data_IF_637348286210
#
_entry.id   IF_637348286210
#
_cell.length_a   1.000
_cell.length_b   1.000
_cell.length_c   1.000
_cell.angle_alpha   90.00
_cell.angle_beta   90.00
_cell.angle_gamma   90.00
#
_symmetry.space_group_name_H-M   'P 1'
#
loop_
_entity.id
_entity.type
_entity.pdbx_description
1 polymer ?
#
# COMPACT_ATOMS: atom_id res chain seq x y z
N UNK A 1 1.76 -18.63 2.32
CA UNK A 1 2.55 -17.55 2.20
C UNK A 1 3.98 -18.13 1.34
N UNK A 2 4.06 -19.19 0.87
CA UNK A 2 4.98 -19.36 -0.72
C UNK A 2 4.59 -19.43 -1.97
N UNK A 3 3.03 -18.99 -2.46
CA UNK A 3 2.44 -18.71 -3.26
C UNK A 3 3.10 -17.16 -3.79
N UNK A 4 2.92 -16.10 -2.04
CA UNK A 4 2.90 -15.03 -2.19
C UNK A 4 4.26 -14.49 -2.59
N UNK A 5 5.73 -15.33 -2.40
CA UNK A 5 6.62 -14.95 -2.53
C UNK A 5 7.28 -16.01 -4.03
N UNK A 6 6.57 -17.12 -4.78
CA UNK A 6 6.69 -17.42 -5.69
C UNK A 6 6.07 -16.90 -6.95
N UNK A 7 5.01 -16.04 -6.32
CA UNK A 7 4.13 -14.84 -7.34
C UNK A 7 5.38 -13.64 -7.68
N UNK A 8 5.61 -13.18 -6.94
CA UNK A 8 6.72 -12.19 -7.01
C UNK A 8 7.77 -12.17 -7.61
N UNK A 9 8.50 -13.80 -7.41
CA UNK A 9 9.78 -14.04 -7.82
C UNK A 9 9.44 -14.50 -8.98
N UNK A 10 8.49 -14.88 -9.61
CA UNK A 10 8.17 -15.13 -11.40
C UNK A 10 7.98 -14.15 -12.20
N UNK A 11 7.42 -13.11 -11.54
CA UNK A 11 7.00 -11.55 -12.25
C UNK A 11 7.43 -10.65 -11.58
N UNK A 12 8.76 -10.86 -11.02
CA UNK A 12 9.41 -9.53 -10.46
C UNK A 12 9.75 -8.67 -11.08
N UNK A 13 9.93 -8.49 -12.83
CA UNK A 13 9.72 -7.13 -13.32
C UNK A 13 8.83 -6.26 -13.87
N UNK A 14 7.45 -7.24 -13.94
CA UNK A 14 6.12 -6.62 -14.06
C UNK A 14 5.80 -5.51 -12.36
N UNK A 15 5.67 -6.13 -11.37
CA UNK A 15 5.67 -5.83 -9.97
C UNK A 15 6.81 -4.82 -9.71
N UNK A 16 7.85 -4.67 -10.17
CA UNK A 16 8.90 -3.88 -9.57
C UNK A 16 8.81 -2.08 -10.69
N UNK A 17 7.59 -2.26 -11.74
CA UNK A 17 7.42 -1.25 -12.68
C UNK A 17 6.24 -0.86 -12.05
N UNK A 18 5.13 -1.38 -11.43
CA UNK A 18 4.22 -1.33 -10.96
C UNK A 18 4.43 -0.47 -9.69
N UNK A 19 5.34 -0.83 -8.96
CA UNK A 19 5.41 -0.37 -7.65
C UNK A 19 6.18 0.89 -7.75
N UNK A 20 7.01 1.32 -8.99
CA UNK A 20 7.77 2.27 -8.92
C UNK A 20 6.96 3.60 -9.67
N UNK A 21 5.65 3.62 -9.94
CA UNK A 21 4.12 4.39 -9.57
C UNK A 21 4.07 4.89 -7.67
N UNK A 22 4.11 3.94 -7.19
CA UNK A 22 3.87 4.25 -5.33
C UNK A 22 5.01 4.83 -5.07
N UNK A 23 6.38 4.66 -5.20
CA UNK A 23 7.32 5.18 -4.97
C UNK A 23 7.66 6.33 -5.83
N UNK A 24 6.97 6.95 -6.65
CA UNK A 24 7.21 8.33 -7.17
C UNK A 24 6.12 8.57 -6.58
N UNK A 25 4.94 8.40 -5.79
CA UNK A 25 3.94 9.08 -5.04
C UNK A 25 4.52 9.12 -3.51
N UNK A 26 4.90 8.66 -3.30
CA UNK A 26 6.11 8.91 -1.77
C UNK A 26 7.13 9.55 -1.73
N UNK A 27 7.88 9.37 -2.58
CA UNK A 27 8.66 10.48 -2.59
C UNK A 27 8.33 12.32 -3.07
N UNK A 28 7.12 12.42 -3.98
CA UNK A 28 6.59 13.79 -3.88
C UNK A 28 6.01 13.73 -2.30
N UNK A 29 5.39 13.24 -1.86
CA UNK A 29 4.83 13.36 -0.20
C UNK A 29 6.11 13.80 0.17
N UNK A 30 7.11 12.93 0.59
CA UNK A 30 8.13 12.88 1.77
C UNK A 30 9.28 14.77 0.76
N UNK A 31 9.00 14.41 -0.29
CA UNK A 31 9.27 15.96 -0.81
C UNK A 31 8.60 17.37 0.01
N UNK A 32 7.05 17.00 -0.42
CA UNK A 32 5.61 17.82 0.30
C UNK A 32 6.20 18.04 1.85
N UNK A 33 6.33 17.27 2.47
CA UNK A 33 6.73 17.13 4.13
C UNK A 33 7.94 17.95 4.65
N UNK A 34 8.99 17.71 3.79
CA UNK A 34 10.02 18.35 3.91
C UNK A 34 10.35 20.05 3.15
N UNK A 35 9.85 20.13 3.03
CA UNK A 35 9.28 21.46 2.52
C UNK A 35 8.72 22.37 3.11
N UNK A 36 7.20 21.68 3.75
CA UNK A 36 5.97 21.87 4.08
C UNK A 36 6.33 23.38 4.84
N UNK A 37 6.84 24.01 5.72
CA UNK A 37 7.61 24.42 6.32
C UNK A 37 8.11 26.08 5.75
N UNK A 38 8.43 25.39 4.30
CA UNK A 38 9.29 26.41 3.54
C UNK A 38 8.22 27.15 2.19
N UNK A 39 6.71 25.94 2.28
CA UNK A 39 5.94 26.07 1.60
C UNK A 39 4.61 26.84 1.79
N UNK A 40 4.15 26.31 2.95
CA UNK A 40 2.93 26.61 3.31
C UNK A 40 2.58 28.14 3.19
N UNK A 41 3.17 29.40 3.63
CA UNK A 41 2.59 30.51 3.03
C UNK A 41 2.83 30.64 1.59
N UNK A 42 4.34 30.77 0.77
CA UNK A 42 4.61 31.14 0.12
C UNK A 42 4.15 30.47 -1.74
N UNK A 43 3.84 29.11 -1.20
CA UNK A 43 3.20 28.62 -2.62
C UNK A 43 2.48 26.81 -2.69
N UNK A 44 1.30 27.54 -1.82
CA UNK A 44 0.10 26.82 -1.56
C UNK A 44 -0.60 25.62 -2.79
N UNK A 45 -0.26 26.33 -3.71
CA UNK A 45 -0.61 25.93 -5.33
C UNK A 45 0.40 24.71 -5.69
N UNK A 46 1.75 25.17 -5.66
CA UNK A 46 2.87 24.08 -5.52
C UNK A 46 2.54 22.92 -4.61
N UNK A 47 2.22 23.42 -3.03
CA UNK A 47 1.62 21.91 -2.10
C UNK A 47 0.64 21.39 -2.82
N UNK A 48 -0.44 21.69 -3.20
CA UNK A 48 -1.66 21.40 -3.67
C UNK A 48 -1.22 20.19 -4.98
N UNK A 49 -0.57 21.07 -5.87
CA UNK A 49 -0.05 20.11 -7.09
C UNK A 49 0.78 18.83 -6.41
N UNK A 50 2.27 18.97 -5.45
CA UNK A 50 2.66 18.13 -5.32
C UNK A 50 1.88 16.58 -4.44
N UNK A 51 0.98 16.99 -3.34
CA UNK A 51 0.12 16.08 -2.86
C UNK A 51 -1.10 15.53 -4.08
N UNK A 52 -1.63 16.27 -4.99
CA UNK A 52 -2.54 15.57 -6.07
C UNK A 52 -1.36 14.60 -6.97
N UNK A 53 -0.38 15.03 -6.93
CA UNK A 53 0.83 14.42 -7.97
C UNK A 53 0.93 12.73 -7.14
N UNK A 54 1.28 12.97 -5.45
CA UNK A 54 1.34 12.13 -4.51
C UNK A 54 0.26 10.96 -4.42
N UNK A 55 -0.88 11.17 -4.44
CA UNK A 55 -1.84 10.74 -4.11
C UNK A 55 -2.17 10.22 -6.01
N UNK A 56 -2.20 10.80 -6.91
CA UNK A 56 -2.77 9.88 -8.71
C UNK A 56 -1.44 9.03 -8.31
N UNK A 57 -0.04 8.82 -8.00
CA UNK A 57 0.64 7.63 -8.27
C UNK A 57 0.64 6.68 -7.36
N UNK A 58 0.51 7.11 -6.41
CA UNK A 58 0.26 5.97 -5.43
C UNK A 58 -1.02 5.10 -5.49
N UNK A 59 -2.12 5.94 -6.05
CA UNK A 59 -3.43 5.36 -6.40
C UNK A 59 -3.55 4.43 -7.62
N UNK A 60 -2.65 4.64 -8.41
CA UNK A 60 -2.10 4.13 -9.70
C UNK A 60 -1.81 2.67 -9.47
N UNK A 61 -0.36 2.66 -8.68
CA UNK A 61 0.67 2.02 -8.22
C UNK A 61 -0.26 0.92 -7.46
N UNK A 62 -1.15 0.92 -6.51
CA UNK A 62 -2.04 0.50 -5.50
C UNK A 62 -3.00 -0.49 -6.55
N UNK A 63 -3.56 0.03 -7.60
CA UNK A 63 -4.26 -0.60 -8.55
C UNK A 63 -3.77 -1.21 -9.26
N UNK A 64 -2.59 -1.00 -10.18
CA UNK A 64 -1.79 -2.01 -10.90
C UNK A 64 -1.60 -2.96 -9.98
N UNK A 65 -1.11 -3.13 -8.34
CA UNK A 65 -0.45 -4.18 -8.44
C UNK A 65 -2.15 -5.10 -7.74
N UNK A 66 -3.23 -5.12 -7.87
CA UNK A 66 -4.35 -5.35 -7.44
C UNK A 66 -4.27 -6.47 -8.72
N UNK A 67 -4.90 -5.47 -9.59
CA UNK A 67 -4.66 -5.95 -11.30
C UNK A 67 -3.79 -7.05 -11.76
N UNK A 68 -2.24 -6.82 -11.39
CA UNK A 68 -1.26 -7.78 -11.75
C UNK A 68 -1.36 -9.12 -10.85
N UNK A 69 -1.88 -8.87 -9.55
CA UNK A 69 -2.31 -10.28 -8.88
C UNK A 69 -3.28 -10.80 -8.87
N UNK A 70 -4.44 -9.80 -9.55
CA UNK A 70 -5.45 -11.19 -9.49
C UNK A 70 -5.18 -11.44 -11.05
N UNK A 71 -4.75 -11.28 -11.94
CA UNK A 71 -4.58 -11.96 -13.29
C UNK A 71 -3.57 -12.79 -13.35
N UNK A 72 -2.12 -12.62 -12.12
CA UNK A 72 -1.42 -13.66 -12.13
C UNK A 72 -2.18 -14.99 -11.46
N UNK A 73 -3.20 -14.45 -10.59
CA UNK A 73 -3.71 -15.80 -9.77
C UNK A 73 -5.01 -16.36 -10.91
N UNK A 74 -5.09 -15.72 -11.76
CA UNK A 74 -6.39 -16.74 -12.87
C UNK A 74 -5.46 -17.10 -14.19
N UNK A 75 -4.14 -16.97 -14.16
CA UNK A 75 -3.85 -17.72 -14.96
C UNK A 75 -3.54 -16.63 -16.43
N UNK A 76 -4.03 -16.09 -16.07
CA UNK A 76 -3.70 -14.77 -17.57
C UNK A 76 -2.73 -14.25 -18.19
N UNK A 77 -2.28 -14.49 -19.38
CA UNK A 77 -1.12 -13.51 -20.33
C UNK A 77 -1.02 -12.42 -20.11
N UNK A 78 -0.83 -11.48 -19.48
CA UNK A 78 -0.86 -9.89 -19.05
C UNK A 78 0.49 -9.41 -19.57
N UNK A 79 0.38 -7.83 -20.31
CA UNK A 79 1.32 -7.22 -20.39
C UNK A 79 1.34 -5.75 -19.67
N UNK A 80 2.32 -5.40 -19.12
CA UNK A 80 2.14 -4.18 -18.53
C UNK A 80 1.16 -2.76 -18.92
N UNK A 81 1.36 -3.02 -20.10
CA UNK A 81 0.39 -1.34 -21.14
C UNK A 81 -1.47 -2.08 -20.63
N UNK A 82 -1.71 -3.53 -20.59
CA UNK A 82 -2.97 -3.51 -20.39
C UNK A 82 -3.45 -3.58 -18.95
N UNK A 83 -2.53 -3.88 -17.94
CA UNK A 83 -2.85 -3.62 -16.62
C UNK A 83 -2.94 -2.16 -16.40
N UNK A 84 -1.75 -1.13 -16.84
CA UNK A 84 -1.66 0.13 -16.97
C UNK A 84 -3.41 0.72 -17.34
N UNK A 85 -3.71 0.35 -18.21
CA UNK A 85 -5.19 0.78 -19.08
C UNK A 85 -6.15 0.45 -18.24
N UNK A 86 -6.70 -1.10 -17.78
CA UNK A 86 -7.35 -1.36 -17.14
C UNK A 86 -7.49 -0.54 -15.75
N UNK A 87 -6.16 -0.30 -15.14
CA UNK A 87 -5.89 0.53 -13.90
C UNK A 87 -6.75 2.05 -13.84
N UNK A 88 -6.22 2.92 -15.61
CA UNK A 88 -6.19 4.06 -15.35
C UNK A 88 -8.29 4.37 -15.85
N UNK A 89 -8.76 2.91 -15.90
CA UNK A 89 -9.87 2.81 -16.66
C UNK A 89 -11.22 3.53 -15.23
N UNK A 90 -10.12 2.72 -14.21
CA UNK A 90 -11.01 2.59 -12.94
C UNK A 90 -10.14 3.51 -11.83
N UNK A 91 -9.50 4.50 -12.40
CA UNK A 91 -8.79 5.68 -11.31
C UNK A 91 -9.64 6.28 -10.58
N UNK A 92 -10.85 6.81 -10.84
CA UNK A 92 -11.58 8.18 -10.21
C UNK A 92 -12.37 6.93 -9.51
N UNK A 93 -13.34 6.03 -9.79
CA UNK A 93 -13.83 4.67 -8.61
C UNK A 93 -12.74 4.60 -7.73
N UNK A 94 -10.99 4.22 -7.75
CA UNK A 94 -10.30 3.64 -6.62
C UNK A 94 -10.15 5.14 -6.13
N UNK A 95 -9.91 6.33 -6.52
CA UNK A 95 -9.65 7.37 -5.33
C UNK A 95 -10.71 8.19 -5.15
N UNK A 96 -11.91 7.61 -5.13
CA UNK A 96 -12.72 7.92 -4.07
C UNK A 96 -13.20 6.93 -3.40
N UNK A 97 -12.75 5.57 -3.96
CA UNK A 97 -13.10 4.65 -2.67
C UNK A 97 -12.15 4.85 -1.65
N UNK A 98 -10.83 4.79 -1.80
CA UNK A 98 -9.37 5.86 -0.78
C UNK A 98 -9.85 6.54 -0.43
N UNK A 99 -10.15 7.85 -1.01
CA UNK A 99 -10.41 9.17 -0.10
C UNK A 99 -11.90 8.99 0.71
N UNK A 100 -12.72 7.99 0.53
CA UNK A 100 -13.93 7.70 1.52
C UNK A 100 -13.68 7.09 2.83
N UNK A 101 -12.56 6.21 2.43
CA UNK A 101 -12.07 5.23 3.75
C UNK A 101 -11.14 5.64 4.21
N UNK A 102 -10.00 6.94 4.06
CA UNK A 102 -9.39 7.53 4.60
C UNK A 102 -10.41 8.87 5.52
N UNK A 103 -11.06 9.27 4.68
CA UNK A 103 -11.77 10.52 5.56
C UNK A 103 -12.90 9.80 6.53
N UNK A 104 -13.27 8.74 6.48
CA UNK A 104 -13.95 7.89 7.82
C UNK A 104 -13.11 7.46 8.85
N UNK A 105 -11.94 6.59 8.18
CA UNK A 105 -11.27 5.83 9.24
C UNK A 105 -10.01 6.97 10.03
N UNK A 106 -9.63 7.30 9.02
CA UNK A 106 -8.71 8.78 9.66
C UNK A 106 -9.47 9.61 10.28
N UNK A 107 -10.20 9.57 9.74
CA UNK A 107 -11.54 10.98 10.84
C UNK A 107 -11.94 10.46 12.08
N UNK A 108 -12.26 9.25 12.19
CA UNK A 108 -12.17 8.85 13.15
C UNK A 108 -11.77 7.78 13.95
N UNK A 109 -10.19 8.04 14.02
CA UNK A 109 -9.20 7.48 14.20
C UNK A 109 -8.59 8.86 14.72
N UNK A 110 -8.81 10.25 14.42
CA UNK A 110 -8.14 11.20 15.10
C UNK A 110 -8.74 11.70 17.11
N UNK A 111 -10.14 10.80 16.79
CA UNK A 111 -10.75 10.72 18.27
C UNK A 111 -10.39 9.66 18.85
N UNK A 112 -9.97 9.80 20.30
CA UNK A 112 -9.76 8.46 21.41
C UNK A 112 -11.02 7.48 21.01
N UNK A 113 -12.47 8.45 21.42
CA UNK A 113 -13.43 7.76 21.79
C UNK A 113 -13.87 7.01 19.71
N UNK A 114 -12.97 7.57 18.78
CA UNK A 114 -13.79 6.95 17.82
C UNK A 114 -12.69 5.79 17.11
N UNK A 115 -11.63 5.63 18.16
CA UNK A 115 -10.65 4.59 17.41
C UNK A 115 -11.28 3.36 17.19
N UNK A 116 -12.23 2.43 18.49
CA UNK A 116 -12.28 1.20 18.27
C UNK A 116 -13.53 1.50 16.53
N UNK A 117 -14.50 2.20 16.95
CA UNK A 117 -15.28 2.59 15.70
C UNK A 117 -14.16 2.51 13.89
N UNK A 118 -13.30 3.59 13.88
CA UNK A 118 -12.34 2.95 13.15
C UNK A 118 -11.97 1.69 12.89
N UNK A 119 -11.51 1.28 13.59
CA UNK A 119 -11.04 -1.00 13.53
C UNK A 119 -11.97 -0.94 12.80
N UNK A 120 -13.47 -1.29 13.41
CA UNK A 120 -14.50 -1.80 12.84
C UNK A 120 -15.14 -1.38 11.60
N UNK A 121 -14.75 0.10 11.00
CA UNK A 121 -15.02 -0.10 9.54
C UNK A 121 -13.63 -0.21 8.99
N UNK A 122 -12.55 0.14 9.26
CA UNK A 122 -10.91 -0.68 8.45
C UNK A 122 -11.55 -1.99 8.03
N UNK A 123 -11.36 -2.85 9.02
CA UNK A 123 -11.88 -4.33 8.77
C UNK A 123 -13.07 -4.49 7.55
N UNK A 124 -14.09 -3.56 7.87
CA UNK A 124 -15.27 -3.98 7.48
C UNK A 124 -14.72 -3.40 5.66
N UNK A 125 -14.11 -2.61 5.40
CA UNK A 125 -13.99 -1.77 4.24
C UNK A 125 -12.44 -2.49 3.67
N UNK A 126 -11.74 -3.22 4.27
CA UNK A 126 -10.61 -3.12 4.15
C UNK A 126 -9.76 -4.71 2.68
N UNK A 127 -11.34 -4.74 2.26
CA UNK A 127 -11.38 -5.41 1.01
C UNK A 127 -11.66 -4.54 -0.47
N UNK A 128 -12.07 -3.61 -0.13
CA UNK A 128 -12.44 -2.73 -1.15
C UNK A 128 -11.75 -2.48 -2.38
N UNK A 129 -10.62 -2.92 -2.62
CA UNK A 129 -9.12 -3.15 -3.62
C UNK A 129 -10.14 -4.07 -4.45
N UNK A 130 -10.54 -4.89 -4.27
CA UNK A 130 -11.19 -5.81 -5.19
C UNK A 130 -11.73 -5.89 -5.76
N UNK A 131 -13.17 -5.32 -4.92
CA UNK A 131 -14.10 -5.35 -6.09
C UNK A 131 -14.47 -4.07 -6.65
N UNK A 132 -13.42 -2.93 -6.10
CA UNK A 132 -12.96 -1.38 -7.36
C UNK A 132 -12.65 -2.26 -8.60
N UNK A 133 -11.77 -3.03 -9.16
CA UNK A 133 -10.98 -3.61 -9.81
C UNK A 133 -11.33 -4.71 -10.73
N UNK A 134 -12.52 -5.32 -9.71
CA UNK A 134 -12.81 -6.65 -10.66
C UNK A 134 -14.45 -6.47 -10.37
N UNK A 135 -14.72 -6.19 -9.82
CA UNK A 135 -16.68 -6.06 -9.95
C UNK A 135 -17.05 -5.12 -10.57
N UNK A 136 -16.18 -3.53 -10.87
CA UNK A 136 -16.63 -2.16 -11.71
C UNK A 136 -17.46 -1.60 -11.15
N UNK A 137 -18.23 -1.55 -9.81
CA UNK A 137 -19.21 -0.66 -8.82
C UNK A 137 -18.66 0.38 -8.72
N UNK A 138 -19.51 1.49 -8.79
CA UNK A 138 -19.66 2.66 -7.84
C UNK A 138 -18.83 2.96 -6.92
N UNK A 139 -17.87 4.17 -6.67
CA UNK A 139 -16.68 3.97 -5.07
C UNK A 139 -17.55 3.64 -3.97
N UNK A 140 -18.46 4.27 -3.81
CA UNK A 140 -19.67 3.77 -2.35
C UNK A 140 -20.03 2.22 -2.39
N UNK A 141 -19.44 2.08 -3.13
CA UNK A 141 -20.55 0.43 -3.89
C UNK A 141 -19.79 -0.35 -3.90
N UNK A 142 -18.52 -0.04 -4.20
CA UNK A 142 -17.45 -0.84 -3.68
C UNK A 142 -17.51 -1.13 -1.68
N UNK A 143 -17.18 0.28 -1.48
CA UNK A 143 -17.26 -0.05 0.03
C UNK A 143 -18.21 -0.95 1.14
N UNK A 144 -19.83 -0.57 0.16
CA UNK A 144 -20.64 -1.45 0.48
C UNK A 144 -20.58 -3.32 0.28
N UNK A 145 -20.05 -3.64 -1.04
CA UNK A 145 -19.35 -4.65 -1.40
C UNK A 145 -18.46 -5.25 -0.24
N UNK A 146 -17.26 -4.86 -0.11
CA UNK A 146 -16.57 -5.28 1.33
C UNK A 146 -17.33 -5.34 2.20
N UNK A 147 -17.91 -4.84 2.48
CA UNK A 147 -18.96 -4.86 3.75
C UNK A 147 -19.74 -6.18 3.92
N UNK A 148 -20.34 -6.69 2.93
CA UNK A 148 -21.00 -8.03 2.40
C UNK A 148 -19.99 -9.11 2.46
N UNK A 149 -18.39 -8.88 2.04
CA UNK A 149 -17.45 -9.75 1.77
C UNK A 149 -17.06 -10.15 3.09
N UNK A 150 -16.87 -9.27 4.33
CA UNK A 150 -16.68 -9.44 5.71
C UNK A 150 -17.84 -9.71 6.28
N UNK A 151 -18.73 -9.83 6.30
CA UNK A 151 -20.28 -10.20 7.05
C UNK A 151 -20.27 -10.98 7.47
N UNK A 152 -20.35 -11.30 8.58
CA UNK A 152 -20.55 -12.48 9.28
C UNK A 152 -18.86 -13.66 9.47
N UNK A 153 -17.90 -13.01 9.14
CA UNK A 153 -16.80 -13.58 9.21
C UNK A 153 -15.48 -12.24 9.91
N UNK A 154 -16.39 -11.14 10.34
CA UNK A 154 -15.45 -10.38 10.70
C UNK A 154 -14.07 -10.13 12.04
N UNK A 155 -14.22 -11.12 12.83
CA UNK A 155 -13.00 -11.77 13.35
C UNK A 155 -12.17 -12.12 12.78
N UNK A 156 -12.70 -13.06 12.00
CA UNK A 156 -11.52 -13.58 11.09
C UNK A 156 -10.60 -13.13 9.91
N UNK A 157 -11.58 -12.16 9.55
CA UNK A 157 -10.79 -11.13 8.65
C UNK A 157 -10.17 -10.16 9.45
N UNK A 158 -10.66 -9.54 10.80
CA UNK A 158 -9.53 -8.29 11.61
C UNK A 158 -8.39 -9.50 11.48
N UNK A 159 -8.15 -10.87 11.88
CA UNK A 159 -7.08 -11.39 12.42
C UNK A 159 -6.01 -11.68 11.40
N UNK A 160 -6.73 -12.32 9.77
CA UNK A 160 -6.11 -12.11 8.93
C UNK A 160 -5.52 -10.35 8.60
N UNK A 161 -6.06 -9.74 8.62
CA UNK A 161 -5.55 -8.03 7.72
C UNK A 161 -4.66 -8.07 9.30
N UNK A 162 -4.68 -7.90 10.37
CA UNK A 162 -4.03 -7.81 10.90
C UNK A 162 -2.83 -8.38 11.63
N UNK A 163 -2.44 -9.81 10.61
CA UNK A 163 -1.65 -10.76 10.33
C UNK A 163 -0.59 -10.32 9.38
N UNK A 164 -1.58 -9.66 7.98
CA UNK A 164 -1.12 -8.83 6.85
C UNK A 164 -0.29 -7.42 7.13
N UNK A 165 -0.52 -7.12 8.29
CA UNK A 165 -0.33 -5.74 8.74
C UNK A 165 0.91 -5.86 9.16
N UNK A 166 0.95 -6.94 10.57
CA UNK A 166 2.46 -7.01 11.26
C UNK A 166 3.44 -7.36 10.23
N UNK A 167 2.89 -8.75 9.61
CA UNK A 167 3.68 -9.18 8.80
C UNK A 167 4.85 -8.04 7.73
N UNK A 168 3.97 -7.56 6.85
CA UNK A 168 4.31 -6.14 6.17
C UNK A 168 5.02 -5.25 6.90
N UNK A 169 5.01 -5.31 8.17
CA UNK A 169 5.35 -3.98 8.69
C UNK A 169 6.88 -4.40 9.38
N UNK A 170 6.77 -5.69 9.62
CA UNK A 170 8.37 -6.29 10.18
C UNK A 170 8.88 -6.51 8.92
N UNK A 171 8.60 -6.83 7.89
CA UNK A 171 9.64 -7.03 7.26
C UNK A 171 10.13 -5.56 6.61
N UNK A 172 9.48 -4.63 6.62
CA UNK A 172 10.00 -3.63 5.97
C UNK A 172 10.91 -2.60 7.53
N UNK A 173 10.60 -3.04 8.63
CA UNK A 173 11.13 -2.32 10.18
C UNK A 173 12.78 -3.72 10.01
N UNK A 174 12.42 -4.47 9.98
CA UNK A 174 13.84 -5.63 9.71
C UNK A 174 15.19 -5.01 8.40
N UNK A 175 14.11 -5.14 6.88
CA UNK A 175 15.19 -4.58 5.92
C UNK A 175 15.98 -2.56 6.42
N UNK A 176 15.12 -1.84 7.06
CA UNK A 176 15.39 -0.61 7.82
C UNK A 176 16.44 -0.84 8.70
N UNK A 177 16.09 -1.56 9.59
CA UNK A 177 16.87 -1.03 10.88
C UNK A 177 18.27 -2.06 10.38
N UNK A 178 18.14 -3.27 9.35
CA UNK A 178 19.67 -4.01 8.78
C UNK A 178 20.44 -2.64 8.04
N UNK A 179 19.73 -1.65 7.11
CA UNK A 179 20.33 -1.26 6.75
C UNK A 179 21.23 0.23 7.31
N UNK A 180 20.37 0.35 8.63
CA UNK A 180 20.81 1.61 9.52
C UNK A 180 22.06 1.06 10.19
N UNK A 181 22.47 -0.35 10.50
CA UNK A 181 22.80 -1.04 11.23
C UNK A 181 24.36 -1.04 10.24
N UNK A 182 24.57 -1.55 9.09
CA UNK A 182 25.55 -1.23 8.40
C UNK A 182 25.94 0.01 8.23
N UNK A 183 25.12 0.96 7.63
CA UNK A 183 25.54 2.64 8.14
C UNK A 183 26.59 2.73 9.38
N UNK A 184 26.13 2.51 10.47
CA UNK A 184 27.17 2.15 11.81
C UNK A 184 28.16 1.32 11.66
N UNK A 185 27.73 0.39 10.91
CA UNK A 185 29.35 -0.73 11.01
C UNK A 185 30.25 0.10 9.90
N UNK A 186 29.94 0.82 9.03
CA UNK A 186 30.74 1.74 7.84
C UNK A 186 31.06 2.77 7.98
N UNK A 187 30.87 3.34 9.29
CA UNK A 187 31.34 4.96 9.94
C UNK A 187 30.54 6.04 8.25
N UNK A 188 29.82 5.12 7.91
CA UNK A 188 28.94 6.55 6.87
C UNK A 188 28.02 7.31 7.36
N UNK A 189 27.90 6.80 8.48
CA UNK A 189 26.74 7.49 9.27
C UNK A 189 26.95 8.62 9.87
N UNK A 190 27.79 8.89 9.91
CA UNK A 190 28.77 9.80 11.15
C UNK A 190 28.63 9.21 12.95
N UNK A 191 28.24 10.55 13.45
CA UNK A 191 27.71 9.95 14.68
C UNK A 191 26.19 10.04 15.22
N UNK A 192 26.09 8.72 14.55
CA UNK A 192 24.45 7.89 14.63
C UNK A 192 24.76 6.70 16.00
N UNK A 193 23.86 6.64 16.68
CA UNK A 193 23.71 5.83 17.92
C UNK A 193 22.30 4.68 17.33
N UNK A 194 22.84 3.38 18.11
CA UNK A 194 21.88 2.48 17.98
C UNK A 194 20.23 2.90 17.89
N UNK A 195 19.90 3.83 19.29
CA UNK A 195 18.97 4.34 19.83
C UNK A 195 18.64 5.45 18.27
N UNK A 196 19.15 5.78 17.58
CA UNK A 196 18.26 6.68 16.22
C UNK A 196 18.22 5.79 15.26
N UNK A 197 19.04 4.57 15.12
CA UNK A 197 18.55 3.72 14.23
C UNK A 197 17.18 2.81 14.43
N UNK A 198 16.52 2.41 15.82
CA UNK A 198 15.52 2.16 16.33
C UNK A 198 14.34 3.24 16.43
N UNK A 199 14.82 4.12 16.24
CA UNK A 199 13.79 5.39 16.19
C UNK A 199 13.14 5.83 14.57
N UNK A 200 14.39 5.80 13.76
CA UNK A 200 14.17 5.78 12.50
C UNK A 200 13.45 4.36 11.78
N UNK A 201 14.08 3.45 11.94
CA UNK A 201 13.01 2.10 11.19
C UNK A 201 11.55 1.91 12.03
N UNK A 202 11.82 1.96 13.51
CA UNK A 202 10.68 2.16 14.01
C UNK A 202 9.20 3.49 13.64
N UNK A 203 9.63 4.28 13.83
CA UNK A 203 8.82 5.58 13.71
C UNK A 203 8.69 6.25 12.95
N UNK A 204 10.03 6.54 11.45
CA UNK A 204 10.69 6.79 10.58
C UNK A 204 10.50 8.21 10.59
N UNK A 205 11.43 8.14 12.18
CA UNK A 205 11.81 9.97 12.93
C UNK A 205 13.09 9.70 11.71
N UNK A 206 13.43 11.35 11.28
CA UNK A 206 14.52 12.03 11.00
C UNK A 206 15.68 12.15 11.95
N UNK A 207 17.08 11.75 11.27
CA UNK A 207 18.38 11.60 12.52
C UNK A 207 18.73 13.87 12.56
N UNK A 208 18.32 13.62 13.83
CA UNK A 208 18.51 15.42 14.22
C UNK A 208 19.88 16.36 13.24
N UNK A 209 20.51 15.41 13.16
CA UNK A 209 21.95 16.07 13.16
C UNK A 209 22.15 15.99 11.31
N UNK A 210 21.46 15.30 10.25
CA UNK A 210 21.95 14.98 9.53
C UNK A 210 21.96 16.10 8.20
N UNK A 211 22.92 15.80 7.42
CA UNK A 211 22.99 16.69 6.05
C UNK A 211 21.90 16.85 5.12
N UNK A 212 21.86 17.43 4.09
CA UNK A 212 20.85 17.00 3.40
C UNK A 212 21.18 16.12 2.69
N UNK A 213 22.67 15.96 2.13
CA UNK A 213 22.90 14.87 1.47
C UNK A 213 22.53 13.40 2.40
N UNK A 214 22.98 13.42 3.61
CA UNK A 214 22.42 12.14 3.94
C UNK A 214 21.46 11.95 4.30
N UNK A 215 20.67 12.89 4.31
CA UNK A 215 19.18 12.73 4.13
C UNK A 215 18.03 11.95 3.04
N UNK A 216 18.20 12.99 1.77
CA UNK A 216 18.45 12.25 0.47
C UNK A 216 18.83 10.89 0.22
N UNK A 217 19.94 10.81 0.85
CA UNK A 217 20.36 8.92 0.53
C UNK A 217 19.61 7.60 1.89
N UNK A 218 19.14 8.56 2.99
CA UNK A 218 18.60 7.50 3.52
C UNK A 218 17.16 7.41 3.43
N UNK A 219 16.39 8.70 2.14
CA UNK A 219 15.03 8.72 1.75
C UNK A 219 14.70 7.72 0.28
N UNK A 220 16.51 7.49 -0.13
CA UNK A 220 16.55 6.42 -1.35
C UNK A 220 16.82 5.42 -0.76
N UNK A 221 17.41 5.42 0.24
CA UNK A 221 17.29 3.92 0.97
C UNK A 221 15.72 3.55 1.47
N UNK A 222 15.03 4.44 2.14
CA UNK A 222 13.18 4.04 2.54
C UNK A 222 12.59 3.63 1.17
N UNK A 223 12.57 4.43 -0.20
CA UNK A 223 12.25 4.13 -1.17
C UNK A 223 12.08 3.17 -1.69
N UNK A 224 13.86 2.35 -1.68
CA UNK A 224 14.24 0.82 -2.15
C UNK A 224 13.59 -0.22 -1.24
N UNK A 225 13.38 0.14 0.16
CA UNK A 225 12.56 -0.92 0.93
C UNK A 225 10.89 -0.29 0.86
N UNK A 226 10.45 0.09 0.83
CA UNK A 226 9.15 0.61 0.49
C UNK A 226 9.13 -0.05 -0.82
N UNK A 227 9.66 0.14 -1.99
CA UNK A 227 9.37 -0.81 -3.26
C UNK A 227 9.53 -2.29 -3.03
N UNK A 228 10.14 -2.77 -2.15
CA UNK A 228 10.29 -4.35 -1.26
C UNK A 228 8.97 -4.80 -0.69
N UNK A 229 8.49 -3.98 -0.04
CA UNK A 229 7.94 -4.36 1.62
C UNK A 229 6.17 -3.72 0.54
N UNK A 230 5.85 -2.75 0.19
CA UNK A 230 4.82 -2.56 -0.15
C UNK A 230 3.53 -3.45 -0.59
N UNK A 231 4.40 -4.23 -1.28
CA UNK A 231 3.47 -5.59 -2.58
C UNK A 231 2.96 -6.59 -1.69
N UNK A 232 3.52 -6.91 -0.36
CA UNK A 232 3.14 -7.79 0.50
C UNK A 232 2.15 -7.64 1.18
N UNK A 233 2.11 -6.00 1.04
CA UNK A 233 0.94 -5.76 2.02
C UNK A 233 -0.76 -5.59 0.91
N UNK A 234 -0.68 -5.32 -0.32
CA UNK A 234 -1.48 -5.21 -1.23
C UNK A 234 -1.94 -6.40 -2.39
N UNK A 235 -0.60 -7.48 -2.17
CA UNK A 235 -1.01 -8.55 -2.43
C UNK A 235 -1.92 -9.70 -1.61
N UNK A 236 -1.20 -9.93 -0.29
CA UNK A 236 -2.50 -10.03 0.72
C UNK A 236 -3.84 -9.72 0.80
N UNK A 237 -4.14 -8.43 0.94
CA UNK A 237 -5.43 -8.38 0.72
C UNK A 237 -6.28 -9.18 -0.73
N UNK A 238 -5.34 -8.41 -1.61
CA UNK A 238 -5.73 -9.29 -2.67
C UNK A 238 -6.19 -10.63 -2.78
N UNK A 239 -5.43 -11.44 -2.55
CA UNK A 239 -5.89 -12.48 -2.64
C UNK A 239 -6.64 -13.06 -1.20
N UNK A 240 -6.63 -12.45 -0.02
CA UNK A 240 -7.76 -12.46 0.95
C UNK A 240 -9.13 -12.09 0.26
N UNK A 241 -9.30 -11.03 -0.60
CA UNK A 241 -10.72 -10.38 -1.01
C UNK A 241 -11.33 -12.24 -2.42
N UNK A 242 -9.75 -12.65 -2.90
CA UNK A 242 -10.56 -13.98 -3.73
C UNK A 242 -10.65 -14.98 -2.40
N UNK A 243 -9.97 -15.06 -1.81
CA UNK A 243 -10.23 -16.30 -0.64
C UNK A 243 -11.97 -15.99 -0.62
N UNK A 244 -12.16 -14.91 0.15
CA UNK A 244 -13.85 -14.87 0.51
C UNK A 244 -14.57 -14.68 -0.50
N UNK A 245 -14.62 -14.28 -2.06
CA UNK A 245 -15.06 -14.33 -3.06
C UNK A 245 -15.41 -16.08 -2.99
N UNK A 246 -14.79 -16.62 -3.26
CA UNK A 246 -14.21 -18.01 -3.35
C UNK A 246 -15.70 -19.06 -2.23
N UNK A 247 -15.45 -18.18 -0.99
CA UNK A 247 -16.01 -19.07 0.33
C UNK A 247 -17.73 -18.77 0.04
N UNK A 248 -17.49 -17.35 0.04
CA UNK A 248 -19.25 -16.72 -0.71
C UNK A 248 -20.17 -16.86 -1.67
N UNK A 249 -19.57 -17.17 -2.95
CA UNK A 249 -20.16 -17.02 -3.62
C UNK A 249 -19.71 -18.21 -4.84
N UNK A 250 -18.84 -19.37 -4.48
CA UNK A 250 -18.37 -20.35 -5.32
C UNK A 250 -17.43 -20.38 -6.67
N UNK A 251 -17.24 -18.44 -6.57
CA UNK A 251 -15.99 -18.57 -7.55
C UNK A 251 -14.80 -19.67 -7.87
N UNK A 252 -14.89 -20.69 -7.55
CA UNK A 252 -14.00 -21.84 -8.17
C UNK A 252 -14.89 -22.16 -9.25
N UNK A 253 -16.03 -22.71 -9.38
CA UNK A 253 -16.73 -23.52 -10.25
C UNK A 253 -16.86 -22.73 -11.20
N UNK A 254 -17.19 -20.85 -11.19
CA UNK A 254 -17.01 -19.73 -12.42
C UNK A 254 -15.90 -20.20 -13.16
N UNK A 255 -14.61 -20.24 -12.62
CA UNK A 255 -13.46 -20.48 -13.22
C UNK A 255 -12.95 -21.59 -13.82
N UNK A 256 -13.63 -23.04 -13.67
CA UNK A 256 -14.13 -24.28 -13.88
C UNK A 256 -14.76 -24.11 -15.55
N UNK A 257 -15.57 -23.37 -15.38
CA UNK A 257 -16.31 -23.11 -16.24
C UNK A 257 -16.14 -22.37 -18.16
N UNK A 258 -14.86 -21.82 -17.28
CA UNK A 258 -14.09 -21.07 -18.63
C UNK A 258 -13.32 -21.58 -18.94
N UNK A 259 -12.59 -22.62 -18.33
CA UNK A 259 -11.52 -23.46 -18.68
C UNK A 259 -12.00 -25.04 -19.44
N UNK A 260 -13.33 -25.02 -19.86
CA UNK A 260 -13.84 -25.66 -20.97
C UNK A 260 -14.09 -25.06 -21.93
#
# INVERSE_FOLDING_TARGET
MDTVFSLYRKHFSLFLGLVAFSVFGELALHLFTDFSDFFFFRYLLLGIGMVIFAVTFSTIGVGGIVIGTGATYLGEEITIRSIFQRTIQRFWQLLGSTILWWLVVGGLALTLIGIPFAIYFAVRWGLFLGPVMFEKPAASNALRRSSELVKGAWWQMFGMLLAIFLFSTLVHMILEISIGFILILTDLGGEIGFIDILEWGLFSEPFENSTPFFSAVLLAIHLCVSAVSFPIWIIGISLLYFNQRIWKEGFDIEMQVRDT
#
